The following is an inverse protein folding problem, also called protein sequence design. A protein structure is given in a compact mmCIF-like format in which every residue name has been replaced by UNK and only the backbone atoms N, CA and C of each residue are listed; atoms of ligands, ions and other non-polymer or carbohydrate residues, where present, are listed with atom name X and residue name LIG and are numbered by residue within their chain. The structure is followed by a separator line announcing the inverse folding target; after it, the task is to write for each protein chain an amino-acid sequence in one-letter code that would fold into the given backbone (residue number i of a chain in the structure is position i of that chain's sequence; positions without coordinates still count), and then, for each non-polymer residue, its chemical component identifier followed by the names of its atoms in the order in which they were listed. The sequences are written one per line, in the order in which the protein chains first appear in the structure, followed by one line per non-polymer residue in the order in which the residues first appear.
data_IF_398325578574
#
_entry.id   IF_398325578574
#
_cell.length_a   1.000
_cell.length_b   1.000
_cell.length_c   1.000
_cell.angle_alpha   90.00
_cell.angle_beta   90.00
_cell.angle_gamma   90.00
#
_symmetry.space_group_name_H-M   'P 1'
#
loop_
_entity.id
_entity.type
_entity.pdbx_description
1 polymer ?
#
# COMPACT_ATOMS: atom_id res chain seq x y z
N UNK A 1 -15.72 29.76 56.47
CA UNK A 1 -14.63 29.80 55.81
C UNK A 1 -14.47 28.65 54.35
N UNK A 2 -14.39 29.17 53.67
CA UNK A 2 -14.79 28.53 52.30
C UNK A 2 -13.51 28.61 51.32
N UNK A 3 -12.15 28.64 50.37
CA UNK A 3 -11.18 28.99 49.99
C UNK A 3 -11.41 27.89 48.65
N UNK A 4 -12.14 28.98 47.82
CA UNK A 4 -12.50 28.39 46.54
C UNK A 4 -11.04 28.14 45.52
N UNK A 5 -10.13 26.98 45.36
CA UNK A 5 -9.15 26.85 44.77
C UNK A 5 -9.74 27.07 43.16
N UNK A 6 -9.37 28.33 42.28
CA UNK A 6 -9.40 28.45 41.29
C UNK A 6 -8.11 27.73 40.15
N UNK A 7 -8.77 26.52 39.58
CA UNK A 7 -7.29 26.09 38.58
C UNK A 7 -7.57 26.90 37.27
N UNK A 8 -6.68 27.29 37.22
CA UNK A 8 -6.43 27.78 35.58
C UNK A 8 -5.49 27.33 35.06
N UNK A 9 -6.70 26.75 34.03
CA UNK A 9 -5.98 26.01 32.48
C UNK A 9 -5.25 26.80 31.68
N UNK A 10 -3.73 26.62 31.47
CA UNK A 10 -3.31 27.47 30.55
C UNK A 10 -3.51 26.28 29.19
N UNK A 11 -4.55 27.11 28.12
CA UNK A 11 -4.41 26.69 26.98
C UNK A 11 -3.36 27.50 26.22
N UNK A 12 -2.32 26.79 26.14
CA UNK A 12 -1.21 27.39 25.25
C UNK A 12 -2.15 26.73 23.37
N UNK A 13 -2.89 28.16 23.20
CA UNK A 13 -2.99 27.69 21.70
C UNK A 13 -1.91 28.36 20.88
N UNK A 14 -0.87 27.26 20.65
CA UNK A 14 0.10 26.98 19.76
C UNK A 14 -0.94 27.08 18.41
N UNK A 15 -0.64 28.40 17.45
CA UNK A 15 -1.25 28.40 16.40
C UNK A 15 -0.74 27.37 15.27
N UNK A 16 -1.39 26.25 14.83
CA UNK A 16 -1.39 25.18 13.84
C UNK A 16 -0.29 25.74 12.57
N UNK A 17 0.33 25.39 12.59
CA UNK A 17 1.54 26.12 10.88
C UNK A 17 0.74 26.13 10.09
N UNK A 18 0.40 26.90 9.16
CA UNK A 18 -0.14 26.96 7.85
C UNK A 18 0.70 25.77 7.36
N UNK A 19 -0.29 24.79 6.58
CA UNK A 19 -0.02 23.52 5.67
C UNK A 19 1.16 23.99 4.37
N UNK A 20 2.36 23.80 4.14
CA UNK A 20 2.45 24.07 3.19
C UNK A 20 1.80 24.29 1.52
N UNK A 21 1.96 24.94 0.66
CA UNK A 21 1.23 25.06 -0.73
C UNK A 21 2.10 23.95 -1.24
N UNK A 22 1.48 22.35 -1.50
CA UNK A 22 1.97 21.91 -1.82
C UNK A 22 2.21 21.56 -4.08
N UNK A 23 1.34 22.59 -4.01
CA UNK A 23 1.17 22.64 -5.87
C UNK A 23 2.16 23.47 -6.05
N UNK A 24 2.60 24.99 -5.38
CA UNK A 24 3.75 25.80 -5.94
C UNK A 24 4.63 24.77 -5.43
N UNK A 25 4.99 24.28 -4.78
CA UNK A 25 6.03 23.18 -4.21
C UNK A 25 6.66 22.16 -5.61
N UNK A 26 5.80 21.38 -5.84
CA UNK A 26 5.64 20.53 -7.06
C UNK A 26 5.18 20.95 -8.21
N UNK A 27 4.98 22.12 -8.90
CA UNK A 27 5.10 22.51 -9.95
C UNK A 27 6.03 21.79 -11.11
N UNK A 28 6.90 22.23 -10.47
CA UNK A 28 8.15 21.81 -11.57
C UNK A 28 7.86 20.23 -12.16
N UNK A 29 7.69 19.50 -11.22
CA UNK A 29 7.83 18.27 -11.19
C UNK A 29 6.31 17.45 -12.11
N UNK A 30 5.14 18.33 -11.56
CA UNK A 30 4.08 18.03 -12.53
C UNK A 30 4.08 18.27 -13.82
N UNK A 31 4.92 19.08 -14.28
CA UNK A 31 4.91 20.04 -15.61
C UNK A 31 6.34 18.55 -16.29
N UNK A 32 6.58 17.71 -15.83
CA UNK A 32 7.30 16.70 -16.84
C UNK A 32 5.58 15.74 -17.39
N UNK A 33 6.17 16.05 -19.10
CA UNK A 33 5.92 14.87 -19.99
C UNK A 33 5.59 13.50 -19.55
N UNK A 34 4.10 13.28 -19.22
CA UNK A 34 3.53 11.51 -19.39
C UNK A 34 4.60 10.58 -19.71
N UNK A 35 5.02 10.79 -20.82
CA UNK A 35 5.95 9.80 -21.71
C UNK A 35 7.26 9.76 -21.35
N UNK A 36 7.74 10.97 -20.45
CA UNK A 36 9.17 11.10 -19.87
C UNK A 36 9.15 10.59 -18.29
N UNK A 37 7.85 10.74 -17.48
CA UNK A 37 7.51 10.30 -16.21
C UNK A 37 7.95 9.25 -16.10
N UNK A 38 7.98 8.22 -14.70
CA UNK A 38 8.54 7.35 -14.20
C UNK A 38 6.99 6.84 -13.80
N UNK A 39 6.57 5.75 -14.32
CA UNK A 39 5.47 5.40 -12.95
C UNK A 39 5.79 4.97 -11.69
N UNK A 40 4.95 5.79 -10.92
CA UNK A 40 4.77 5.23 -8.90
C UNK A 40 4.62 4.47 -9.28
N UNK A 41 4.71 3.46 -8.21
CA UNK A 41 4.06 2.25 -7.46
C UNK A 41 4.52 2.47 -5.74
N UNK A 42 3.20 2.83 -5.22
CA UNK A 42 2.76 2.71 -3.74
C UNK A 42 2.64 1.20 -2.90
N UNK A 43 3.38 1.13 -1.75
CA UNK A 43 3.58 -0.43 -1.65
C UNK A 43 2.97 -0.02 0.13
N UNK A 44 1.64 -0.21 0.80
CA UNK A 44 1.80 -0.06 2.17
C UNK A 44 2.00 -0.98 2.81
N UNK A 45 2.11 -0.38 4.11
CA UNK A 45 2.53 -1.27 5.49
C UNK A 45 1.43 -2.44 5.71
N UNK A 46 1.64 -3.18 7.00
CA UNK A 46 0.77 -3.84 7.51
C UNK A 46 -0.32 -3.15 8.08
N UNK A 47 -1.58 -4.12 7.52
CA UNK A 47 -3.28 -3.35 7.76
C UNK A 47 -3.42 -2.37 6.82
N UNK A 48 -2.33 -1.66 5.76
CA UNK A 48 -2.90 -0.75 4.70
C UNK A 48 -3.48 -1.59 3.71
N UNK A 49 -3.73 -2.36 3.07
CA UNK A 49 -4.44 -3.05 2.18
C UNK A 49 -5.44 -3.00 3.38
N UNK A 50 -7.04 -3.11 2.00
CA UNK A 50 -8.39 -3.46 1.95
C UNK A 50 -8.27 -4.85 2.04
N UNK A 51 -9.38 -6.01 2.55
CA UNK A 51 -9.45 -6.94 2.51
C UNK A 51 -10.77 -7.30 2.51
N UNK A 52 -11.06 -8.02 1.48
CA UNK A 52 -12.35 -8.50 1.08
C UNK A 52 -13.12 -10.10 1.08
N UNK A 53 -14.29 -10.56 1.30
CA UNK A 53 -14.42 -11.68 0.95
C UNK A 53 -14.16 -11.98 -0.29
N UNK A 54 -13.82 -13.13 -1.07
CA UNK A 54 -13.93 -13.33 -2.72
C UNK A 54 -15.49 -13.84 -3.03
N UNK A 55 -16.29 -14.06 -1.97
CA UNK A 55 -17.38 -14.70 -2.31
C UNK A 55 -18.55 -14.14 -2.27
N UNK A 56 -18.63 -13.31 -1.26
CA UNK A 56 -19.86 -12.39 -0.50
C UNK A 56 -19.92 -11.08 -0.88
N UNK A 57 -18.59 -10.75 -1.14
CA UNK A 57 -17.71 -9.42 -1.47
C UNK A 57 -17.64 -8.58 -0.14
N UNK A 58 -18.07 -9.46 0.97
CA UNK A 58 -18.32 -8.62 2.33
C UNK A 58 -16.77 -7.68 2.66
N UNK A 59 -16.76 -6.70 3.35
CA UNK A 59 -15.28 -6.09 3.65
C UNK A 59 -14.89 -6.62 5.12
N UNK A 60 -14.13 -7.08 4.97
CA UNK A 60 -13.08 -7.93 6.49
C UNK A 60 -12.22 -6.98 6.85
N UNK A 61 -11.63 -6.32 6.41
CA UNK A 61 -10.64 -5.22 6.56
C UNK A 61 -10.89 -3.91 6.14
N UNK A 62 -10.72 -2.56 6.30
CA UNK A 62 -10.87 -1.15 5.64
C UNK A 62 -12.32 -0.81 5.13
N UNK A 63 -12.70 -1.15 6.25
CA UNK A 63 -14.42 -0.48 5.26
C UNK A 63 -14.27 1.17 5.78
N UNK A 64 -15.50 1.54 4.73
CA UNK A 64 -15.88 2.85 5.12
C UNK A 64 -16.60 3.21 6.08
N UNK A 65 -17.25 2.45 6.95
CA UNK A 65 -18.33 2.76 8.29
C UNK A 65 -17.49 1.64 9.37
N UNK A 66 -17.04 0.88 9.39
CA UNK A 66 -16.28 0.37 10.46
C UNK A 66 -15.14 -0.45 10.28
N UNK A 67 -13.50 -0.19 10.50
CA UNK A 67 -12.28 -0.98 10.31
C UNK A 67 -11.91 -2.29 10.26
N UNK A 68 -13.06 -3.04 10.98
CA UNK A 68 -12.80 -4.89 10.87
C UNK A 68 -14.17 -5.02 11.08
N UNK A 69 -14.79 -6.54 10.45
CA UNK A 69 -15.59 -7.11 10.72
C UNK A 69 -15.63 -7.09 12.82
N UNK A 70 -17.01 -7.12 13.14
CA UNK A 70 -17.33 -7.24 14.59
C UNK A 70 -16.02 -8.46 15.40
N UNK A 71 -15.39 -7.84 16.36
CA UNK A 71 -14.43 -9.08 16.85
C UNK A 71 -15.25 -9.96 17.40
N UNK A 72 -16.53 -9.77 17.93
CA UNK A 72 -17.44 -10.67 19.44
C UNK A 72 -17.89 -11.64 18.22
N UNK A 73 -17.80 -11.90 17.43
CA UNK A 73 -18.54 -12.58 16.17
C UNK A 73 -17.84 -13.45 15.50
N UNK A 74 -17.85 -15.04 15.98
CA UNK A 74 -16.78 -16.33 15.44
C UNK A 74 -16.76 -16.20 14.18
N UNK A 75 -18.22 -16.19 13.56
CA UNK A 75 -17.91 -16.16 11.88
C UNK A 75 -17.35 -14.90 11.31
N UNK A 76 -17.33 -13.80 11.77
CA UNK A 76 -16.38 -12.14 11.22
C UNK A 76 -14.73 -13.20 11.94
N UNK A 77 -14.97 -13.33 12.64
CA UNK A 77 -13.18 -13.42 13.21
C UNK A 77 -12.64 -14.65 12.05
N UNK A 78 -13.10 -15.82 11.79
CA UNK A 78 -12.86 -16.75 10.54
C UNK A 78 -12.69 -16.15 9.77
N UNK A 79 -12.60 -15.23 9.28
CA UNK A 79 -12.38 -14.67 7.42
C UNK A 79 -11.00 -14.11 8.14
N UNK A 80 -10.62 -12.86 8.96
CA UNK A 80 -9.54 -12.75 8.62
C UNK A 80 -8.44 -13.92 9.61
N UNK A 81 -8.67 -14.90 10.02
CA UNK A 81 -7.97 -15.50 10.67
C UNK A 81 -7.14 -16.16 9.10
N UNK A 82 -5.66 -16.66 8.74
CA UNK A 82 -4.99 -17.34 8.27
C UNK A 82 -6.20 -18.51 8.24
N UNK A 83 -5.83 -19.60 7.03
CA UNK A 83 -6.30 -20.90 7.07
C UNK A 83 -4.79 -21.86 7.67
N UNK A 84 -5.42 -23.09 8.69
CA UNK A 84 -4.10 -23.78 9.38
C UNK A 84 -4.68 -25.22 8.73
N UNK A 85 -3.17 -25.94 8.46
CA UNK A 85 -3.67 -27.46 7.83
C UNK A 85 -2.44 -28.42 8.37
N UNK A 86 -2.73 -29.14 8.36
CA UNK A 86 -1.32 -30.33 8.53
C UNK A 86 -0.30 -29.85 8.71
N UNK A 87 1.03 -30.48 9.51
CA UNK A 87 2.40 -29.55 9.49
C UNK A 87 2.67 -29.84 7.74
N UNK A 88 2.33 -30.94 7.45
CA UNK A 88 3.14 -31.08 6.00
C UNK A 88 3.23 -30.20 4.40
N UNK A 89 1.68 -29.74 4.97
CA UNK A 89 1.23 -28.74 3.98
C UNK A 89 1.83 -27.30 4.36
N UNK A 90 2.59 -26.80 3.35
CA UNK A 90 3.23 -25.63 2.99
C UNK A 90 2.27 -24.28 3.42
N UNK A 91 2.65 -23.70 4.08
CA UNK A 91 2.09 -22.59 4.36
C UNK A 91 1.35 -21.71 2.86
N UNK A 92 2.03 -21.75 1.89
CA UNK A 92 1.81 -21.02 0.67
C UNK A 92 0.52 -21.96 -0.13
N UNK A 93 0.39 -23.35 0.62
CA UNK A 93 -0.40 -24.05 -0.17
C UNK A 93 -2.10 -23.50 0.63
N UNK A 94 -2.12 -23.24 2.01
CA UNK A 94 -2.86 -22.97 2.59
C UNK A 94 -3.77 -21.53 2.34
N UNK A 95 -5.11 -21.95 1.46
CA UNK A 95 -5.39 -20.66 0.79
C UNK A 95 -7.21 -20.27 1.35
N UNK A 96 -7.08 -19.39 1.88
CA UNK A 96 -8.45 -19.09 1.79
C UNK A 96 -9.52 -18.02 1.17
N UNK A 97 -10.70 -17.77 0.91
CA UNK A 97 -11.56 -16.78 0.32
C UNK A 97 -11.25 -15.20 0.17
N UNK A 98 -9.75 -14.95 0.77
CA UNK A 98 -9.64 -13.98 1.15
C UNK A 98 -9.06 -12.93 -0.29
N UNK A 99 -9.34 -11.55 -0.37
CA UNK A 99 -8.34 -10.62 -1.68
C UNK A 99 -8.26 -9.37 -1.07
N UNK A 100 -7.58 -8.61 -2.00
CA UNK A 100 -7.31 -7.30 -1.43
C UNK A 100 -8.16 -6.58 -2.13
N UNK A 101 -9.09 -5.44 -1.88
CA UNK A 101 -9.48 -4.55 -2.96
C UNK A 101 -9.15 -3.03 -2.94
N UNK A 102 -7.82 -2.90 -2.38
CA UNK A 102 -7.22 -1.78 -2.82
C UNK A 102 -6.11 -1.38 -1.39
N UNK A 103 -5.70 -0.28 -1.35
CA UNK A 103 -4.77 0.94 -0.33
C UNK A 103 -6.45 1.36 0.65
N UNK A 104 -5.85 1.02 1.51
CA UNK A 104 -6.98 1.91 3.25
C UNK A 104 -6.75 3.35 2.96
N UNK A 105 -6.80 4.06 2.28
CA UNK A 105 -6.62 5.47 2.69
C UNK A 105 -6.87 5.91 3.97
N UNK A 106 -8.36 5.87 4.26
CA UNK A 106 -9.02 6.37 5.77
C UNK A 106 -9.05 5.24 6.43
N UNK A 107 -9.00 5.05 7.47
CA UNK A 107 -9.12 4.23 8.51
C UNK A 107 -10.52 4.90 9.45
N UNK A 108 -11.38 4.52 9.26
CA UNK A 108 -12.76 4.33 10.50
C UNK A 108 -13.20 3.64 11.30
N UNK A 109 -12.90 3.68 12.61
CA UNK A 109 -13.54 3.54 13.75
C UNK A 109 -14.89 3.93 14.50
N UNK A 110 -15.11 3.16 14.88
CA UNK A 110 -16.50 3.23 15.68
C UNK A 110 -15.77 3.51 17.21
N UNK A 111 -15.69 4.93 17.89
CA UNK A 111 -15.15 5.11 19.39
C UNK A 111 -16.91 5.48 19.93
N UNK A 112 -17.33 4.60 21.14
CA UNK A 112 -18.42 5.25 21.49
C UNK A 112 -19.78 5.65 20.90
N UNK A 113 -19.70 4.64 19.78
CA UNK A 113 -21.07 5.49 18.70
C UNK A 113 -20.80 6.78 17.67
N UNK A 114 -19.36 7.22 17.89
CA UNK A 114 -18.76 8.19 17.13
C UNK A 114 -17.91 7.72 15.91
N UNK A 115 -17.74 7.95 14.86
CA UNK A 115 -16.94 7.35 13.58
C UNK A 115 -15.58 8.66 14.03
N UNK A 116 -14.69 8.11 13.76
CA UNK A 116 -13.22 8.66 14.34
C UNK A 116 -12.63 8.19 12.89
N UNK A 117 -12.21 9.13 12.47
CA UNK A 117 -11.44 8.78 11.22
C UNK A 117 -9.83 8.92 11.16
N UNK A 118 -9.22 8.23 10.62
CA UNK A 118 -7.53 8.45 10.47
C UNK A 118 -6.85 8.37 9.27
N UNK A 119 -6.61 9.39 8.80
CA UNK A 119 -5.55 9.41 7.49
C UNK A 119 -4.49 8.52 7.73
N UNK A 120 -4.41 7.83 6.85
CA UNK A 120 -3.41 6.74 7.05
C UNK A 120 -2.45 7.20 5.86
N UNK A 121 -2.46 6.64 4.56
CA UNK A 121 -2.20 7.38 3.26
C UNK A 121 -2.49 8.64 2.52
N UNK A 122 -3.65 9.07 3.26
CA UNK A 122 -3.89 10.14 2.37
C UNK A 122 -2.89 11.48 1.74
N UNK A 123 -2.09 11.74 3.22
CA UNK A 123 -0.89 12.93 2.89
C UNK A 123 -0.53 12.28 2.24
N UNK A 124 -0.02 11.12 1.81
CA UNK A 124 1.15 10.60 0.50
C UNK A 124 0.91 11.03 -0.37
N UNK A 125 -0.39 10.50 -0.93
CA UNK A 125 -1.54 10.76 -2.04
C UNK A 125 -1.42 11.93 -2.56
N UNK A 126 -2.24 12.33 -1.31
CA UNK A 126 -2.49 14.60 -2.11
C UNK A 126 -1.07 14.59 -2.26
N UNK A 127 0.35 14.27 -1.55
CA UNK A 127 1.83 14.90 -2.16
C UNK A 127 1.97 14.46 -3.68
N UNK A 128 1.65 13.16 -4.02
CA UNK A 128 2.49 12.33 -5.23
C UNK A 128 1.57 13.22 -6.00
N UNK A 129 -0.40 13.62 -5.71
CA UNK A 129 -1.32 14.01 -6.88
C UNK A 129 -0.92 15.43 -6.86
N UNK A 130 -0.28 15.99 -6.15
CA UNK A 130 0.39 17.62 -6.39
C UNK A 130 1.64 17.74 -6.83
N UNK A 131 2.06 16.29 -7.21
CA UNK A 131 3.08 16.16 -7.87
C UNK A 131 2.98 15.74 -9.40
N UNK A 132 1.93 15.43 -9.84
CA UNK A 132 1.15 15.13 -10.92
C UNK A 132 0.90 13.89 -11.35
N UNK A 133 0.93 13.11 -10.22
CA UNK A 133 0.28 11.28 -10.09
C UNK A 133 -0.75 11.16 -9.96
N UNK A 134 -1.51 10.49 -11.06
CA UNK A 134 -3.18 10.32 -11.11
C UNK A 134 -3.57 9.05 -9.71
N UNK A 135 -3.94 9.29 -8.65
CA UNK A 135 -4.32 7.90 -7.40
C UNK A 135 -5.48 7.85 -7.68
N UNK A 136 -6.24 7.81 -8.45
CA UNK A 136 -7.68 7.05 -8.08
C UNK A 136 -8.80 6.19 -6.94
N UNK A 137 -9.28 6.42 -6.61
CA UNK A 137 -9.61 6.08 -4.90
C UNK A 137 -9.71 4.22 -5.08
N UNK A 138 -10.41 3.87 -6.25
CA UNK A 138 -10.36 2.50 -6.45
C UNK A 138 -10.21 1.68 -7.60
N UNK A 139 -9.88 1.03 -7.72
CA UNK A 139 -9.19 -0.66 -8.82
C UNK A 139 -10.81 0.06 -9.65
N UNK A 140 -12.32 0.00 -9.00
CA UNK A 140 -13.79 0.20 -9.70
C UNK A 140 -13.32 1.55 -10.36
N UNK A 141 -13.27 2.65 -9.82
CA UNK A 141 -13.12 4.12 -10.11
C UNK A 141 -12.32 3.80 -11.68
N UNK A 142 -10.92 3.50 -11.60
CA UNK A 142 -10.16 3.37 -12.39
C UNK A 142 -11.03 2.89 -13.65
N UNK A 143 -11.93 1.68 -13.59
CA UNK A 143 -12.76 0.81 -14.77
C UNK A 143 -13.66 2.06 -15.36
N UNK A 144 -14.59 2.58 -14.07
CA UNK A 144 -15.61 3.44 -14.74
C UNK A 144 -15.30 4.62 -15.66
N UNK A 145 -13.96 4.95 -15.45
CA UNK A 145 -13.64 6.42 -16.08
C UNK A 145 -13.24 6.07 -17.55
N UNK A 146 -12.80 4.86 -17.92
CA UNK A 146 -12.24 4.28 -18.94
C UNK A 146 -11.03 5.04 -19.55
N UNK A 147 -10.61 6.02 -18.36
CA UNK A 147 -9.04 6.81 -18.61
C UNK A 147 -8.16 6.07 -18.27
N UNK A 148 -7.05 5.48 -19.15
CA UNK A 148 -5.74 4.47 -18.82
C UNK A 148 -4.78 5.17 -17.46
N UNK A 149 -4.73 4.55 -16.55
CA UNK A 149 -3.81 5.36 -15.89
C UNK A 149 -2.31 4.71 -15.97
N UNK A 150 -1.79 5.38 -16.03
CA UNK A 150 -0.21 4.96 -17.17
C UNK A 150 1.34 5.59 -15.58
N UNK A 151 0.90 6.35 -15.02
CA UNK A 151 2.01 7.04 -14.02
C UNK A 151 2.00 6.87 -12.65
N UNK A 152 0.85 6.14 -11.79
CA UNK A 152 0.50 5.92 -10.89
C UNK A 152 -0.06 4.69 -10.63
N UNK A 153 0.10 3.54 -9.46
CA UNK A 153 -0.18 2.57 -9.18
C UNK A 153 -0.39 2.15 -7.83
N UNK A 154 -1.06 1.11 -6.89
CA UNK A 154 -0.82 1.28 -6.05
C UNK A 154 -1.16 -0.58 -5.81
N UNK A 155 -0.03 -1.09 -5.11
CA UNK A 155 0.24 -2.44 -4.88
C UNK A 155 -0.30 -3.18 -3.50
N UNK A 156 -1.56 -3.13 -3.13
CA UNK A 156 -2.09 -3.81 -2.04
C UNK A 156 -1.87 -5.08 -2.37
N UNK A 157 -1.40 -5.76 -1.02
CA UNK A 157 -1.17 -7.43 -0.97
C UNK A 157 -1.96 -7.98 0.72
N UNK A 158 -1.90 -9.21 0.45
CA UNK A 158 -2.86 -9.85 1.63
C UNK A 158 -1.85 -9.38 2.91
N UNK A 159 -1.11 -8.48 3.69
CA UNK A 159 -0.65 -8.08 4.64
C UNK A 159 -1.07 -9.66 5.73
N UNK A 160 -1.34 -10.16 6.13
CA UNK A 160 -1.67 -11.52 6.82
C UNK A 160 -0.62 -12.67 6.40
N UNK A 161 -0.24 -12.78 5.38
CA UNK A 161 0.78 -13.94 4.62
C UNK A 161 1.93 -12.93 4.52
N UNK A 162 2.92 -14.03 4.01
CA UNK A 162 4.60 -14.51 4.06
C UNK A 162 4.64 -12.95 2.79
N UNK A 163 5.88 -12.62 3.04
CA UNK A 163 6.64 -11.27 2.55
C UNK A 163 6.99 -11.74 1.20
N UNK A 164 7.58 -13.18 1.59
CA UNK A 164 7.69 -13.74 0.19
C UNK A 164 6.73 -13.80 -0.64
N UNK A 165 5.70 -13.96 -0.47
CA UNK A 165 4.34 -14.30 -1.39
C UNK A 165 4.07 -13.04 -2.40
N UNK A 166 4.23 -12.01 -0.61
CA UNK A 166 3.86 -10.61 -1.50
C UNK A 166 4.76 -10.03 -2.54
N UNK A 167 6.11 -10.39 -2.30
CA UNK A 167 6.86 -9.76 -3.44
C UNK A 167 6.79 -10.72 -4.83
N UNK A 168 6.22 -12.24 -4.85
CA UNK A 168 6.35 -12.89 -5.74
C UNK A 168 5.16 -11.97 -6.76
N UNK A 169 4.22 -11.76 -5.94
CA UNK A 169 2.97 -10.60 -6.22
C UNK A 169 3.30 -9.55 -6.84
N UNK A 170 4.26 -8.95 -5.93
CA UNK A 170 4.72 -7.52 -6.51
C UNK A 170 5.43 -7.85 -8.26
N UNK A 171 6.32 -8.72 -7.96
CA UNK A 171 7.06 -9.09 -9.08
C UNK A 171 6.03 -9.32 -10.72
N UNK A 172 5.23 -9.64 -10.37
CA UNK A 172 3.84 -10.37 -11.26
C UNK A 172 3.26 -9.34 -11.45
N UNK A 173 2.79 -8.38 -10.99
CA UNK A 173 2.14 -7.02 -10.54
C UNK A 173 3.07 -5.50 -11.63
N UNK A 174 4.59 -5.50 -11.31
CA UNK A 174 5.39 -5.19 -11.82
C UNK A 174 5.45 -5.30 -13.37
N UNK A 175 5.65 -6.34 -13.90
CA UNK A 175 5.52 -7.07 -15.01
C UNK A 175 4.71 -6.36 -15.94
N UNK A 176 3.32 -6.65 -15.35
CA UNK A 176 2.05 -6.26 -16.34
C UNK A 176 1.88 -5.06 -16.45
N UNK A 177 2.03 -4.11 -15.35
CA UNK A 177 1.67 -2.76 -15.11
C UNK A 177 3.00 -2.58 -16.21
N UNK A 178 4.39 -2.99 -16.07
CA UNK A 178 5.50 -2.29 -17.20
C UNK A 178 4.70 -2.45 -19.19
N UNK A 179 4.48 -3.65 -19.26
CA UNK A 179 3.94 -3.79 -19.98
C UNK A 179 2.40 -3.22 -20.67
N UNK A 180 1.70 -2.96 -20.06
CA UNK A 180 0.80 -1.90 -20.06
C UNK A 180 0.74 -0.59 -20.09
N UNK A 181 1.55 -0.41 -20.08
CA UNK A 181 2.38 1.42 -19.75
C UNK A 181 3.27 1.47 -21.00
N UNK A 182 4.03 0.63 -21.41
CA UNK A 182 4.61 0.68 -22.54
C UNK A 182 3.43 0.28 -23.45
N UNK A 183 2.66 -0.51 -23.92
CA UNK A 183 1.31 -0.71 -24.98
C UNK A 183 1.21 0.81 -25.16
N UNK A 184 0.84 1.32 -23.72
CA UNK A 184 -0.20 2.56 -24.22
C UNK A 184 0.42 3.55 -24.97
N UNK A 185 1.84 4.14 -24.10
CA UNK A 185 3.18 5.49 -24.73
C UNK A 185 2.95 5.05 -25.85
N UNK A 186 3.28 3.51 -25.97
CA UNK A 186 3.38 3.54 -27.62
C UNK A 186 2.27 3.92 -28.97
N UNK A 187 1.52 2.83 -28.24
CA UNK A 187 -0.34 3.50 -28.77
C UNK A 187 -0.47 5.51 -28.72
N UNK A 188 0.27 6.24 -28.07
CA UNK A 188 0.08 7.88 -27.75
C UNK A 188 0.50 8.69 -28.22
N UNK A 189 2.12 7.78 -27.97
CA UNK A 189 2.99 8.73 -28.47
C UNK A 189 3.64 8.37 -29.84
N UNK A 190 3.58 6.88 -30.51
CA UNK A 190 4.23 6.92 -31.77
C UNK A 190 5.37 5.78 -31.41
N UNK A 191 6.18 5.84 -29.75
CA UNK A 191 7.54 5.44 -30.02
C UNK A 191 7.76 5.13 -28.26
N UNK A 192 8.38 4.39 -27.95
CA UNK A 192 9.29 4.39 -26.87
C UNK A 192 10.27 4.93 -26.75
N UNK A 193 10.60 5.74 -25.64
CA UNK A 193 11.81 6.54 -25.23
C UNK A 193 12.77 5.64 -24.49
N UNK A 194 12.64 4.94 -23.69
CA UNK A 194 13.44 4.31 -22.81
C UNK A 194 12.42 2.63 -22.41
N UNK A 195 13.10 1.94 -22.26
CA UNK A 195 12.67 0.61 -21.20
C UNK A 195 11.71 1.48 -20.39
N UNK A 196 10.16 0.50 -20.03
CA UNK A 196 9.51 1.54 -18.68
C UNK A 196 10.06 0.48 -17.32
N UNK A 197 10.53 1.64 -16.34
CA UNK A 197 10.92 1.37 -14.60
C UNK A 197 9.76 2.15 -14.26
N UNK A 198 10.08 1.53 -12.86
CA UNK A 198 9.13 2.28 -11.74
C UNK A 198 10.08 2.77 -10.74
N UNK A 199 9.33 3.91 -10.47
CA UNK A 199 9.70 4.52 -8.55
C UNK A 199 9.40 3.49 -7.63
N UNK A 200 9.33 3.35 -6.77
CA UNK A 200 8.58 2.78 -5.46
C UNK A 200 8.75 3.54 -4.55
N UNK A 201 7.60 3.88 -3.93
CA UNK A 201 7.17 3.99 -2.48
C UNK A 201 6.61 3.09 -1.47
N UNK A 202 7.90 3.03 -0.78
CA UNK A 202 7.46 1.38 0.18
C UNK A 202 7.20 1.78 1.51
N UNK A 203 6.12 1.81 2.57
CA UNK A 203 6.28 2.22 3.87
C UNK A 203 6.32 1.18 4.55
N UNK A 204 6.99 0.95 6.34
CA UNK A 204 7.01 -0.27 7.34
C UNK A 204 7.29 -1.63 6.83
N UNK A 205 6.25 -2.51 6.50
CA UNK A 205 6.41 -3.87 6.32
C UNK A 205 6.41 -4.12 4.64
N UNK A 206 5.83 -2.86 3.89
CA UNK A 206 5.79 -2.72 2.52
C UNK A 206 7.26 -2.51 2.02
N UNK A 207 8.27 -2.06 2.82
CA UNK A 207 9.72 -1.93 2.44
C UNK A 207 10.34 -3.17 2.64
N UNK A 208 9.83 -3.85 3.12
CA UNK A 208 10.64 -5.75 3.07
C UNK A 208 10.02 -6.40 2.12
N UNK A 209 8.53 -5.86 1.64
CA UNK A 209 8.23 -6.46 0.42
C UNK A 209 9.05 -6.04 -0.87
N UNK A 210 9.26 -4.93 -0.66
CA UNK A 210 9.35 -4.15 -1.75
C UNK A 210 11.69 -4.65 -1.97
N UNK A 211 11.85 -4.25 -0.50
CA UNK A 211 13.51 -5.39 -0.74
C UNK A 211 13.70 -6.45 -1.34
N UNK A 212 12.99 -7.49 -0.80
CA UNK A 212 12.51 -9.09 -1.24
C UNK A 212 12.91 -8.47 -2.43
N UNK A 213 12.09 -8.50 -2.93
CA UNK A 213 11.60 -7.98 -4.43
C UNK A 213 13.24 -7.68 -5.39
N UNK A 214 13.29 -6.71 -4.14
CA UNK A 214 14.68 -5.97 -5.50
C UNK A 214 16.00 -6.56 -5.37
N UNK A 215 16.49 -7.42 -4.35
CA UNK A 215 17.14 -8.45 -4.06
C UNK A 215 16.92 -10.02 -4.72
N UNK A 216 15.81 -10.65 -4.47
CA UNK A 216 15.89 -11.98 -4.70
C UNK A 216 14.96 -11.90 -6.18
N UNK A 217 13.75 -11.14 -6.63
CA UNK A 217 12.92 -10.87 -7.83
C UNK A 217 12.04 -11.59 -7.27
N UNK A 218 11.21 -12.95 -7.71
CA UNK A 218 10.00 -13.52 -7.17
C UNK A 218 10.64 -15.03 -6.79
N UNK A 219 11.93 -14.89 -6.73
CA UNK A 219 12.78 -16.50 -6.27
C UNK A 219 11.49 -16.78 -4.87
N UNK A 220 11.70 -18.26 -4.22
CA UNK A 220 11.08 -18.56 -3.11
C UNK A 220 12.40 -18.69 -2.16
N UNK A 221 11.96 -18.86 -0.83
CA UNK A 221 12.92 -19.24 0.27
C UNK A 221 13.65 -20.99 -0.21
N UNK A 222 14.49 -21.11 -0.30
CA UNK A 222 15.12 -22.39 -0.25
C UNK A 222 14.83 -23.17 1.00
N UNK A 223 14.49 -24.60 0.72
CA UNK A 223 13.84 -25.26 1.75
C UNK A 223 14.95 -25.71 2.55
N UNK A 224 16.23 -25.85 2.65
CA UNK A 224 17.33 -25.69 3.80
C UNK A 224 17.22 -24.86 4.60
N UNK A 225 16.10 -23.11 4.96
CA UNK A 225 16.46 -22.43 5.37
C UNK A 225 17.57 -21.46 5.09
N UNK A 226 17.92 -21.42 3.88
CA UNK A 226 19.06 -20.74 3.49
C UNK A 226 18.38 -19.30 2.80
N UNK A 227 19.17 -18.54 2.24
CA UNK A 227 18.79 -17.56 1.54
C UNK A 227 18.89 -17.94 -0.33
N UNK A 228 17.76 -17.14 -0.95
CA UNK A 228 17.93 -17.34 -2.32
C UNK A 228 19.15 -16.70 -3.17
N UNK A 229 19.69 -17.56 -4.26
CA UNK A 229 20.54 -16.57 -4.64
C UNK A 229 20.38 -15.02 -4.87
N UNK A 230 21.09 -14.45 -4.87
CA UNK A 230 21.00 -12.85 -5.05
C UNK A 230 21.55 -12.17 -6.25
N UNK A 231 20.68 -11.87 -7.16
CA UNK A 231 20.29 -11.64 -8.49
C UNK A 231 20.26 -10.47 -8.90
N UNK A 232 19.84 -9.38 -8.20
CA UNK A 232 19.02 -8.32 -8.47
C UNK A 232 17.80 -8.33 -9.10
N UNK A 233 17.44 -9.25 -9.58
CA UNK A 233 16.86 -9.16 -10.85
C UNK A 233 15.40 -8.08 -10.39
N UNK A 234 14.88 -8.21 -9.64
CA UNK A 234 13.61 -6.99 -9.45
C UNK A 234 14.00 -5.27 -9.55
N UNK A 235 15.33 -5.24 -9.26
CA UNK A 235 15.83 -3.86 -9.16
C UNK A 235 16.01 -3.54 -10.71
N UNK A 236 16.06 -4.49 -11.95
CA UNK A 236 16.07 -4.07 -13.24
C UNK A 236 14.54 -3.69 -13.97
N UNK A 237 13.52 -3.32 -12.91
CA UNK A 237 12.43 -2.51 -13.17
C UNK A 237 12.33 -1.63 -12.48
N UNK A 238 13.09 -1.26 -11.66
CA UNK A 238 12.93 -0.16 -10.69
C UNK A 238 14.06 0.75 -10.83
N UNK A 239 13.86 2.22 -10.85
CA UNK A 239 14.45 3.00 -10.95
C UNK A 239 15.20 3.71 -9.09
N UNK A 240 14.17 3.89 -8.98
CA UNK A 240 14.14 4.89 -7.24
C UNK A 240 13.49 3.67 -6.32
N UNK A 241 13.83 3.39 -5.27
CA UNK A 241 13.05 3.23 -4.49
C UNK A 241 13.26 4.02 -2.77
N UNK A 242 12.17 4.74 -2.65
CA UNK A 242 11.98 4.82 -1.20
C UNK A 242 11.33 4.53 -0.24
N UNK A 243 12.01 4.19 1.56
CA UNK A 243 11.85 3.53 2.17
C UNK A 243 11.24 4.25 3.04
N UNK A 244 9.78 3.80 3.66
CA UNK A 244 9.35 4.95 4.82
C UNK A 244 8.89 4.50 6.10
N UNK A 245 9.80 4.07 7.53
CA UNK A 245 9.60 3.48 8.86
C UNK A 245 10.49 2.33 8.23
N UNK A 246 11.21 1.43 7.51
CA UNK A 246 11.11 -0.02 7.22
C UNK A 246 11.76 -0.19 8.79
N UNK A 247 10.87 -1.75 9.49
CA UNK A 247 11.14 -2.33 10.56
C UNK A 247 12.31 -3.45 9.72
N UNK A 248 13.18 -3.11 9.62
CA UNK A 248 14.44 -3.84 8.94
C UNK A 248 15.10 -5.21 10.19
N UNK A 249 14.69 -4.63 11.70
CA UNK A 249 15.11 -5.81 12.83
C UNK A 249 13.81 -5.94 13.31
N UNK A 250 12.44 -6.09 12.60
CA UNK A 250 11.17 -6.34 13.28
C UNK A 250 11.00 -4.73 14.49
N UNK A 251 10.06 -5.31 15.23
CA UNK A 251 9.55 -3.80 16.11
C UNK A 251 9.05 -4.28 17.06
N UNK A 252 9.16 -3.71 18.28
CA UNK A 252 8.78 -4.04 19.71
C UNK A 252 7.84 -4.17 20.15
N UNK A 253 6.49 -3.61 19.29
CA UNK A 253 5.23 -3.55 19.03
C UNK A 253 4.69 -4.53 18.71
N UNK A 254 4.90 -5.23 18.01
CA UNK A 254 4.79 -6.26 17.25
C UNK A 254 4.39 -7.61 17.71
N UNK A 255 4.35 -7.82 19.48
CA UNK A 255 3.96 -8.85 20.10
C UNK A 255 2.23 -8.58 21.17
#
# INVERSE_FOLDING_TARGET
MGGAAMMLTLTACAATPPAPDLAAIYSRAAAVDSQQRRPVVTIPGTLGSRLVDRDSGAVIWGGDTALSLDPDDPAAMRLIALPFGPPETPLRALRDGVRTDGVVRTANASLFGATVSLEIYSGIIETLIAGGYDFRETRAAEISDRTVNLDAFEFPYDWRRDIVEAAQDLAYFIERKRVQVAQERLRVFGRLTEPVRFDLVAHSMGALVARYYLMYGAQDLPADGGLPPLTWEGAQNVETVVFIAPPNAGAIGAF
#
